data_IF_357913218158
#
_entry.id   IF_357913218158
#
_cell.length_a   1.000
_cell.length_b   1.000
_cell.length_c   1.000
_cell.angle_alpha   90.00
_cell.angle_beta   90.00
_cell.angle_gamma   90.00
#
_symmetry.space_group_name_H-M   'P 1'
#
loop_
_entity.id
_entity.type
_entity.pdbx_description
1 polymer ?
#
# COMPACT_ATOMS: atom_id res chain seq x y z
N UNK A 1 -27.62 -70.06 -28.98
CA UNK A 1 -26.72 -69.21 -29.93
C UNK A 1 -25.61 -68.51 -29.20
N UNK A 2 -24.34 -69.17 -29.96
CA UNK A 2 -23.29 -68.50 -29.06
C UNK A 2 -22.46 -67.64 -30.68
N UNK A 3 -22.66 -65.98 -30.16
CA UNK A 3 -22.31 -64.87 -30.77
C UNK A 3 -20.52 -64.88 -31.17
N UNK A 4 -20.34 -65.36 -31.79
CA UNK A 4 -18.83 -65.10 -31.89
C UNK A 4 -18.51 -64.04 -32.58
N UNK A 5 -18.19 -62.46 -32.07
CA UNK A 5 -17.37 -61.39 -32.45
C UNK A 5 -16.36 -61.72 -33.27
N UNK A 6 -15.55 -61.42 -34.39
CA UNK A 6 -14.62 -61.25 -34.83
C UNK A 6 -13.74 -60.43 -34.02
N UNK A 7 -12.92 -61.25 -34.08
CA UNK A 7 -11.30 -60.37 -33.09
C UNK A 7 -11.11 -58.86 -33.59
N UNK A 8 -11.32 -58.41 -34.89
CA UNK A 8 -10.93 -57.55 -35.75
C UNK A 8 -12.28 -56.37 -35.43
N UNK A 9 -13.42 -57.01 -34.98
CA UNK A 9 -14.17 -55.69 -34.94
C UNK A 9 -14.19 -55.13 -33.29
N UNK A 10 -13.48 -55.73 -32.49
CA UNK A 10 -13.15 -55.61 -30.92
C UNK A 10 -11.92 -54.87 -30.90
N UNK A 11 -11.08 -54.72 -31.91
CA UNK A 11 -9.62 -53.59 -32.07
C UNK A 11 -10.33 -52.37 -32.50
N UNK A 12 -11.18 -52.62 -33.88
CA UNK A 12 -12.04 -51.17 -33.82
C UNK A 12 -12.78 -50.17 -33.30
N UNK A 13 -12.97 -51.27 -32.28
CA UNK A 13 -14.10 -50.71 -31.41
C UNK A 13 -12.99 -49.67 -30.24
N UNK A 14 -12.17 -49.94 -29.53
CA UNK A 14 -11.18 -49.68 -29.28
C UNK A 14 -9.90 -48.59 -29.83
N UNK A 15 -9.86 -48.56 -31.06
CA UNK A 15 -9.49 -47.54 -31.38
C UNK A 15 -10.42 -46.57 -31.55
N UNK A 16 -11.40 -46.95 -31.76
CA UNK A 16 -12.34 -45.77 -31.81
C UNK A 16 -13.09 -45.20 -30.29
N UNK A 17 -12.56 -45.80 -29.72
CA UNK A 17 -12.64 -45.25 -27.54
C UNK A 17 -11.51 -44.45 -27.52
N UNK A 18 -10.36 -45.21 -28.09
CA UNK A 18 -8.89 -44.00 -27.75
C UNK A 18 -8.49 -42.79 -28.70
N UNK A 19 -9.45 -42.72 -29.24
CA UNK A 19 -9.40 -41.04 -31.05
C UNK A 19 -10.43 -40.52 -30.02
N UNK A 20 -11.92 -40.58 -29.55
CA UNK A 20 -13.00 -39.90 -29.00
C UNK A 20 -12.43 -39.56 -27.95
N UNK A 21 -11.84 -39.98 -26.90
CA UNK A 21 -11.32 -39.45 -25.65
C UNK A 21 -10.01 -38.67 -25.87
N UNK A 22 -9.09 -39.05 -26.67
CA UNK A 22 -8.35 -37.92 -26.74
C UNK A 22 -8.14 -36.38 -27.39
N UNK A 23 -9.63 -35.76 -27.74
CA UNK A 23 -10.12 -34.39 -27.78
C UNK A 23 -10.54 -33.98 -26.79
N UNK A 24 -10.67 -34.66 -25.52
CA UNK A 24 -10.77 -33.83 -24.54
C UNK A 24 -10.07 -34.30 -23.34
N UNK A 25 -9.46 -33.27 -23.53
CA UNK A 25 -8.05 -32.78 -22.19
C UNK A 25 -8.94 -33.05 -20.76
N UNK A 26 -7.85 -34.24 -20.47
CA UNK A 26 -8.07 -34.14 -19.11
C UNK A 26 -8.66 -33.45 -18.17
N UNK A 27 -9.65 -33.23 -16.71
CA UNK A 27 -9.27 -31.84 -15.86
C UNK A 27 -7.93 -31.52 -15.43
N UNK A 28 -7.90 -30.41 -15.72
CA UNK A 28 -6.79 -29.57 -15.30
C UNK A 28 -6.78 -28.32 -14.53
N UNK A 29 -5.78 -27.80 -13.96
CA UNK A 29 -6.55 -26.21 -12.95
C UNK A 29 -6.02 -25.10 -14.02
N UNK A 30 -5.18 -25.72 -15.09
CA UNK A 30 -4.76 -24.46 -16.26
C UNK A 30 -3.93 -25.28 -16.93
N UNK A 31 -3.10 -24.53 -17.95
CA UNK A 31 -2.13 -24.58 -19.05
C UNK A 31 -1.08 -25.17 -18.52
N UNK A 32 -0.50 -25.88 -19.08
CA UNK A 32 0.67 -26.86 -19.10
C UNK A 32 2.25 -25.72 -19.85
N UNK A 33 3.39 -26.42 -19.74
CA UNK A 33 4.29 -25.66 -19.95
C UNK A 33 4.62 -25.48 -21.49
N UNK A 34 4.18 -26.73 -22.23
CA UNK A 34 4.46 -26.67 -23.29
C UNK A 34 3.43 -25.62 -24.18
N UNK A 35 2.22 -25.36 -23.56
CA UNK A 35 1.33 -24.53 -24.09
C UNK A 35 1.20 -22.73 -23.66
N UNK A 36 1.55 -22.85 -22.63
CA UNK A 36 2.03 -21.38 -22.12
C UNK A 36 3.16 -20.96 -23.19
N UNK A 37 4.33 -21.81 -22.93
CA UNK A 37 5.62 -21.70 -24.48
C UNK A 37 4.70 -21.38 -25.61
N UNK A 38 3.86 -21.99 -26.04
CA UNK A 38 3.35 -22.10 -27.58
C UNK A 38 2.45 -20.72 -27.68
N UNK A 39 2.08 -20.01 -26.74
CA UNK A 39 1.28 -18.69 -26.54
C UNK A 39 2.15 -17.62 -26.75
N UNK A 40 3.65 -17.87 -26.97
CA UNK A 40 4.46 -17.06 -26.92
C UNK A 40 4.45 -16.25 -28.42
N UNK A 41 4.72 -14.42 -28.43
CA UNK A 41 4.51 -14.01 -29.81
C UNK A 41 5.58 -14.18 -31.06
N UNK A 42 6.73 -15.37 -30.23
CA UNK A 42 7.64 -16.00 -31.49
C UNK A 42 6.82 -16.87 -31.86
N UNK A 43 5.64 -17.78 -31.13
CA UNK A 43 4.76 -18.72 -31.90
C UNK A 43 3.28 -18.23 -32.42
N UNK A 44 3.39 -16.76 -32.72
CA UNK A 44 1.87 -16.09 -33.22
C UNK A 44 1.13 -16.20 -31.87
N UNK A 45 1.44 -16.30 -30.76
CA UNK A 45 0.20 -15.95 -29.39
C UNK A 45 0.70 -14.55 -29.49
N UNK A 46 -0.24 -14.00 -27.87
CA UNK A 46 -0.13 -12.58 -27.86
C UNK A 46 0.81 -12.15 -26.20
N UNK A 47 1.24 -12.90 -25.80
CA UNK A 47 2.07 -12.98 -24.63
C UNK A 47 3.97 -12.88 -24.64
N UNK A 48 4.77 -12.32 -24.58
CA UNK A 48 6.49 -12.52 -24.35
C UNK A 48 6.37 -13.28 -23.41
N UNK A 49 7.38 -14.55 -23.39
CA UNK A 49 7.58 -15.49 -22.26
C UNK A 49 9.11 -15.37 -22.67
N UNK A 50 9.64 -15.14 -21.18
CA UNK A 50 11.09 -14.64 -20.71
C UNK A 50 11.35 -15.35 -19.95
N UNK A 51 12.80 -16.37 -19.95
CA UNK A 51 13.06 -16.65 -18.81
C UNK A 51 13.62 -16.22 -17.96
N UNK A 52 13.62 -15.80 -16.28
CA UNK A 52 14.32 -14.89 -15.82
C UNK A 52 15.58 -14.99 -15.63
N UNK A 53 16.22 -13.72 -15.55
CA UNK A 53 17.74 -14.19 -15.35
C UNK A 53 17.84 -12.97 -14.69
N UNK A 54 19.51 -12.57 -13.87
CA UNK A 54 19.87 -11.21 -13.43
C UNK A 54 19.36 -9.81 -14.35
N UNK A 55 19.61 -9.70 -15.47
CA UNK A 55 19.29 -8.96 -15.65
C UNK A 55 17.68 -8.35 -16.03
N UNK A 56 16.80 -9.21 -16.07
CA UNK A 56 15.18 -9.57 -16.20
C UNK A 56 14.74 -9.26 -14.82
N UNK A 57 15.40 -9.77 -13.76
CA UNK A 57 15.54 -9.29 -12.35
C UNK A 57 15.12 -7.86 -12.02
N UNK A 58 16.55 -7.52 -12.42
CA UNK A 58 16.49 -6.11 -11.84
C UNK A 58 15.71 -4.82 -12.60
N UNK A 59 15.64 -5.23 -14.09
CA UNK A 59 14.88 -4.67 -14.86
C UNK A 59 13.20 -4.66 -14.25
N UNK A 60 12.90 -5.47 -14.10
CA UNK A 60 11.35 -5.67 -13.59
C UNK A 60 11.03 -5.00 -11.93
N UNK A 61 12.42 -4.91 -10.96
CA UNK A 61 12.47 -4.81 -9.74
C UNK A 61 11.62 -3.17 -9.77
N UNK A 62 10.60 -2.63 -9.99
CA UNK A 62 10.60 -1.41 -10.48
C UNK A 62 9.14 -1.52 -9.16
N UNK A 63 9.98 -0.53 -8.45
CA UNK A 63 9.32 -0.31 -6.89
C UNK A 63 8.50 1.33 -6.84
N UNK A 64 7.14 2.05 -6.86
CA UNK A 64 7.03 3.01 -6.65
C UNK A 64 7.68 3.72 -5.21
N UNK A 65 8.79 4.61 -5.75
CA UNK A 65 9.63 5.53 -4.84
C UNK A 65 7.92 6.30 -4.11
N UNK A 66 7.87 5.54 -2.78
CA UNK A 66 6.86 6.43 -1.89
C UNK A 66 8.19 7.36 -1.03
N UNK A 67 7.26 8.60 -0.95
CA UNK A 67 8.09 9.93 -0.17
C UNK A 67 7.16 10.89 0.06
N UNK A 68 7.93 12.04 0.80
CA UNK A 68 7.40 13.24 0.55
C UNK A 68 8.41 14.40 -0.20
N UNK A 69 7.49 15.14 -0.87
CA UNK A 69 8.17 15.55 -2.11
C UNK A 69 9.34 16.88 -1.31
N UNK A 70 10.02 17.44 -1.67
CA UNK A 70 11.42 18.24 -0.83
C UNK A 70 10.72 19.25 -0.14
N UNK A 71 9.32 20.65 -1.08
CA UNK A 71 8.70 20.71 -0.73
C UNK A 71 7.63 20.55 0.82
N UNK A 72 7.58 19.19 0.92
CA UNK A 72 7.01 18.80 2.13
C UNK A 72 8.62 18.86 3.33
N UNK A 73 9.50 17.83 3.07
CA UNK A 73 10.93 17.61 3.74
C UNK A 73 11.45 19.47 4.01
N UNK A 74 11.58 20.25 3.44
CA UNK A 74 12.43 21.06 3.59
C UNK A 74 11.45 22.22 4.70
N UNK A 75 10.37 21.91 4.98
CA UNK A 75 9.23 22.54 5.42
C UNK A 75 9.67 22.52 7.04
N UNK A 76 9.82 23.68 7.10
CA UNK A 76 10.77 24.06 8.84
C UNK A 76 9.64 23.66 10.04
N UNK A 77 9.84 23.46 11.07
CA UNK A 77 8.82 23.43 12.02
C UNK A 77 8.83 25.16 12.28
N UNK A 78 7.19 24.96 12.09
CA UNK A 78 6.33 26.19 12.47
C UNK A 78 6.97 26.53 13.64
N UNK A 79 6.85 27.88 14.58
CA UNK A 79 6.89 28.46 15.23
C UNK A 79 5.65 28.03 16.54
N UNK A 80 6.05 27.36 18.12
CA UNK A 80 4.50 26.92 18.56
C UNK A 80 3.78 28.21 19.10
N UNK A 81 4.43 28.80 18.66
CA UNK A 81 4.32 30.37 19.85
C UNK A 81 3.23 31.43 18.70
N UNK A 82 3.56 30.77 17.27
CA UNK A 82 2.79 31.57 16.52
C UNK A 82 1.44 31.92 16.02
N UNK A 83 0.64 32.90 16.76
CA UNK A 83 -0.33 33.57 16.72
C UNK A 83 -0.95 33.49 14.78
N UNK A 84 -1.85 32.68 14.55
CA UNK A 84 -3.06 32.35 13.68
C UNK A 84 -3.89 32.88 13.93
N UNK A 85 -4.51 33.45 12.65
CA UNK A 85 -5.97 33.63 12.60
C UNK A 85 -7.02 32.50 13.60
N UNK A 86 -8.13 33.18 14.02
CA UNK A 86 -8.90 31.79 14.68
C UNK A 86 -8.42 30.99 16.34
N UNK A 87 -7.17 31.75 16.32
CA UNK A 87 -6.31 30.96 17.75
C UNK A 87 -7.57 32.02 18.79
N UNK A 88 -7.51 31.63 19.81
CA UNK A 88 -7.79 32.42 21.03
C UNK A 88 -6.84 32.57 21.79
N UNK A 89 -6.61 33.77 22.29
CA UNK A 89 -5.89 34.70 22.83
C UNK A 89 -6.63 35.13 24.29
N UNK A 90 -5.95 33.92 25.64
CA UNK A 90 -6.31 35.06 27.17
C UNK A 90 -4.81 35.84 27.77
N UNK A 91 -5.57 37.08 27.81
CA UNK A 91 -5.18 38.06 27.90
C UNK A 91 -5.21 38.26 29.65
N UNK A 92 -4.33 38.70 30.51
CA UNK A 92 -4.01 39.46 31.62
C UNK A 92 -3.54 40.44 31.60
N UNK A 93 -4.30 41.50 32.19
CA UNK A 93 -3.10 43.06 32.33
C UNK A 93 -3.42 43.16 33.69
N UNK A 94 -1.93 43.12 34.29
CA UNK A 94 -1.70 44.25 35.70
C UNK A 94 -1.50 45.87 35.44
N UNK A 95 -1.99 46.52 35.85
CA UNK A 95 -1.48 47.88 35.95
C UNK A 95 -0.89 48.55 37.30
N UNK A 96 0.14 49.01 37.31
CA UNK A 96 0.49 49.70 38.78
C UNK A 96 0.06 51.44 39.19
N UNK A 97 -1.41 50.98 39.51
CA UNK A 97 -1.82 52.50 39.88
C UNK A 97 -2.99 52.36 40.61
N UNK A 98 -3.42 52.92 41.68
CA UNK A 98 -4.53 53.03 42.71
C UNK A 98 -5.67 52.62 41.65
N UNK A 99 -6.44 53.32 40.91
CA UNK A 99 -7.69 52.80 40.20
C UNK A 99 -7.31 53.04 38.56
N UNK A 100 -7.28 51.26 38.56
CA UNK A 100 -7.06 51.07 37.31
C UNK A 100 -7.81 51.16 35.88
N UNK A 101 -7.26 51.11 34.79
CA UNK A 101 -8.39 51.62 33.45
C UNK A 101 -8.70 50.54 33.22
N UNK A 102 -8.35 49.21 33.19
CA UNK A 102 -8.68 48.12 32.96
C UNK A 102 -9.17 47.19 34.02
N UNK A 103 -8.77 47.07 35.47
CA UNK A 103 -9.10 46.32 36.22
C UNK A 103 -10.19 46.86 37.31
N UNK A 104 -11.11 46.01 37.59
CA UNK A 104 -12.45 46.08 38.44
C UNK A 104 -12.13 46.84 39.41
N UNK A 105 -12.85 47.95 39.91
CA UNK A 105 -12.72 48.80 40.83
C UNK A 105 -12.77 47.55 42.31
N UNK A 106 -11.08 47.82 42.86
CA UNK A 106 -10.59 47.40 44.07
C UNK A 106 -9.78 45.99 43.63
N UNK A 107 -9.81 45.93 42.42
CA UNK A 107 -8.47 44.86 41.85
C UNK A 107 -7.66 45.38 40.75
N UNK A 108 -5.93 45.13 41.16
CA UNK A 108 -5.19 45.33 40.62
C UNK A 108 -5.22 44.68 39.02
N UNK A 109 -5.93 43.66 38.81
CA UNK A 109 -5.29 42.67 37.63
C UNK A 109 -7.20 41.90 36.70
N UNK A 110 -6.89 42.46 35.39
CA UNK A 110 -7.87 41.97 34.76
C UNK A 110 -8.10 40.24 34.28
N UNK A 111 -9.11 39.86 34.76
CA UNK A 111 -8.59 38.27 34.34
C UNK A 111 -9.68 38.10 33.54
N UNK A 112 -9.45 37.35 32.74
CA UNK A 112 -10.23 36.33 31.86
C UNK A 112 -11.14 36.73 30.52
N UNK A 113 -10.39 38.12 29.87
CA UNK A 113 -10.86 38.35 28.54
C UNK A 113 -10.42 37.26 27.48
N UNK A 114 -10.88 36.27 27.14
CA UNK A 114 -10.97 35.56 25.71
C UNK A 114 -11.22 35.92 24.24
N UNK A 115 -10.09 36.24 23.94
CA UNK A 115 -9.60 37.62 22.77
C UNK A 115 -9.71 36.24 21.34
N UNK A 116 -10.37 36.23 20.53
CA UNK A 116 -10.27 35.20 19.25
C UNK A 116 -9.42 36.27 18.24
N UNK A 117 -8.36 35.70 17.76
CA UNK A 117 -7.77 36.46 16.23
C UNK A 117 -9.16 36.27 14.95
N UNK A 118 -9.07 37.45 14.81
CA UNK A 118 -10.43 37.68 13.37
C UNK A 118 -9.38 37.01 12.27
N UNK A 119 -10.59 37.20 11.16
CA UNK A 119 -10.09 36.66 9.81
C UNK A 119 -9.20 37.39 9.97
N UNK A 120 -8.67 38.94 9.61
CA UNK A 120 -7.69 39.35 9.01
C UNK A 120 -6.45 39.10 9.63
N UNK A 121 -6.44 38.36 11.33
CA UNK A 121 -5.41 38.28 11.73
C UNK A 121 -5.03 39.43 13.45
N UNK A 122 -5.95 39.95 13.37
CA UNK A 122 -6.25 41.11 14.44
C UNK A 122 -7.25 40.56 15.33
N UNK A 123 -6.46 41.30 16.78
CA UNK A 123 -6.73 41.41 18.30
C UNK A 123 -7.66 42.89 18.30
N UNK A 124 -8.66 42.93 19.48
CA UNK A 124 -9.02 44.17 19.58
C UNK A 124 -8.68 44.27 21.38
N UNK A 125 -7.70 45.37 21.60
CA UNK A 125 -7.24 45.41 23.12
C UNK A 125 -8.18 46.62 24.01
N UNK A 126 -8.26 46.79 24.72
CA UNK A 126 -8.98 48.12 25.54
C UNK A 126 -8.14 49.03 25.33
N UNK A 127 -8.02 50.28 24.83
CA UNK A 127 -6.92 51.42 25.20
C UNK A 127 -6.27 51.50 24.20
N UNK A 128 -5.52 50.30 23.60
CA UNK A 128 -4.40 50.08 23.22
C UNK A 128 -5.14 49.92 21.59
N UNK A 129 -5.93 49.44 21.15
CA UNK A 129 -7.16 49.32 20.39
C UNK A 129 -6.98 48.34 19.14
N UNK A 130 -6.98 48.28 18.14
CA UNK A 130 -6.89 46.87 17.08
C UNK A 130 -5.39 47.17 16.73
N UNK A 131 -4.54 45.15 16.90
CA UNK A 131 -3.59 45.16 16.83
C UNK A 131 -3.32 43.64 16.12
N UNK A 132 -2.26 43.81 15.39
CA UNK A 132 -2.10 42.27 14.83
C UNK A 132 -1.23 41.53 14.96
N UNK A 133 -2.14 40.58 15.81
CA UNK A 133 -2.05 39.50 16.69
C UNK A 133 -1.51 38.24 15.86
N UNK A 134 -1.95 38.24 14.64
CA UNK A 134 -1.01 36.58 14.11
C UNK A 134 0.14 36.85 13.14
N UNK A 135 1.01 35.97 12.96
CA UNK A 135 2.35 36.20 12.92
C UNK A 135 3.37 36.59 14.04
N UNK A 136 2.89 36.67 15.12
CA UNK A 136 3.31 37.03 16.22
C UNK A 136 3.60 35.97 17.16
N UNK A 137 4.77 35.92 17.75
CA UNK A 137 4.41 35.39 18.91
C UNK A 137 3.85 35.64 20.37
N UNK A 138 3.39 34.79 21.44
CA UNK A 138 2.67 35.86 22.29
C UNK A 138 3.98 36.15 23.09
N UNK A 139 4.95 36.23 23.21
CA UNK A 139 6.49 37.67 23.73
C UNK A 139 6.27 38.77 22.50
N UNK A 140 6.40 38.61 21.44
CA UNK A 140 6.32 39.57 20.81
C UNK A 140 4.79 39.84 20.63
N UNK A 141 4.14 39.59 20.87
CA UNK A 141 2.39 40.39 20.73
C UNK A 141 2.33 41.01 22.19
N UNK A 142 3.07 40.42 23.61
CA UNK A 142 2.99 40.92 24.71
C UNK A 142 4.00 42.47 24.77
N UNK A 143 4.81 42.41 23.99
CA UNK A 143 6.05 43.48 24.03
C UNK A 143 5.17 44.72 22.93
N UNK A 144 4.16 44.22 22.22
CA UNK A 144 3.24 45.22 21.01
C UNK A 144 2.32 45.63 21.71
N UNK A 145 1.82 45.11 22.94
CA UNK A 145 0.72 45.50 23.92
C UNK A 145 1.10 46.40 24.65
N UNK A 146 2.04 45.91 25.52
CA UNK A 146 2.72 46.74 26.46
C UNK A 146 2.98 48.16 25.73
N UNK A 147 4.17 47.73 24.88
CA UNK A 147 4.19 49.72 24.03
C UNK A 147 2.82 50.24 23.83
N UNK A 148 1.89 49.81 23.31
CA UNK A 148 0.43 50.73 22.91
C UNK A 148 -0.04 51.00 24.18
N UNK A 149 0.08 50.45 25.75
CA UNK A 149 -0.43 50.39 27.05
C UNK A 149 0.34 51.65 27.55
N UNK A 150 1.74 51.95 27.25
CA UNK A 150 2.64 52.64 28.08
C UNK A 150 2.00 54.44 27.96
N UNK A 151 1.07 54.64 27.10
CA UNK A 151 0.37 55.84 26.89
C UNK A 151 -0.47 56.37 27.79
N UNK A 152 -0.72 55.05 28.07
CA UNK A 152 -2.59 55.10 28.88
C UNK A 152 -2.50 54.60 30.84
N UNK A 153 -1.55 53.77 30.63
CA UNK A 153 -1.04 53.63 32.22
C UNK A 153 0.29 53.29 32.55
N UNK A 154 1.21 54.02 33.70
CA UNK A 154 2.56 53.26 34.19
C UNK A 154 2.56 51.68 34.25
N UNK A 155 3.88 51.32 33.20
CA UNK A 155 4.53 49.90 33.61
C UNK A 155 3.24 48.91 33.61
N UNK A 156 2.49 48.49 32.34
CA UNK A 156 1.77 47.90 32.49
C UNK A 156 2.40 46.41 32.24
N UNK A 157 2.27 45.19 32.68
CA UNK A 157 2.62 44.26 33.04
C UNK A 157 1.24 43.06 31.93
N UNK A 158 1.64 42.71 30.89
CA UNK A 158 1.10 41.70 29.86
C UNK A 158 1.45 40.56 30.01
N UNK A 159 0.74 39.61 30.92
CA UNK A 159 0.67 37.98 29.80
C UNK A 159 -0.61 37.78 29.35
N UNK A 160 0.34 36.76 27.76
CA UNK A 160 -0.36 36.02 26.60
C UNK A 160 -0.68 34.69 26.87
N UNK A 161 -1.58 33.73 27.32
CA UNK A 161 -1.56 32.59 26.94
C UNK A 161 -2.61 32.44 25.57
N UNK A 162 -1.79 31.68 24.87
CA UNK A 162 -2.61 31.22 23.51
C UNK A 162 -3.20 29.73 24.06
N UNK A 163 -4.29 29.93 23.19
CA UNK A 163 -4.87 28.69 22.84
C UNK A 163 -5.42 28.50 21.33
N UNK A 164 -4.77 27.04 20.70
CA UNK A 164 -4.50 27.04 19.67
C UNK A 164 -6.19 26.80 18.95
N UNK A 165 -6.62 27.74 18.44
CA UNK A 165 -8.18 27.80 17.68
C UNK A 165 -8.20 26.87 16.37
N UNK A 166 -9.28 26.77 15.68
CA UNK A 166 -9.58 26.19 14.30
C UNK A 166 -8.74 25.90 13.07
N UNK A 167 -7.62 27.53 13.01
CA UNK A 167 -6.63 27.87 12.08
C UNK A 167 -5.33 27.43 11.94
N UNK A 168 -4.85 26.45 13.83
CA UNK A 168 -3.44 25.40 13.77
C UNK A 168 -4.06 24.02 13.65
N UNK A 169 -4.82 23.39 13.16
CA UNK A 169 -6.04 21.69 13.22
C UNK A 169 -5.18 21.06 11.68
N UNK A 170 -5.05 19.91 11.80
CA UNK A 170 -4.97 18.96 11.17
C UNK A 170 -6.44 17.78 11.35
N UNK A 171 -6.62 17.57 10.25
CA UNK A 171 -7.68 16.14 10.26
C UNK A 171 -6.27 15.10 9.95
N UNK A 172 -7.10 13.64 10.96
CA UNK A 172 -6.05 12.72 10.60
C UNK A 172 -7.55 11.85 11.08
N UNK A 173 -7.39 10.50 9.75
CA UNK A 173 -8.82 9.72 9.23
C UNK A 173 -7.85 8.57 9.08
N UNK A 174 -8.46 7.37 8.84
CA UNK A 174 -8.46 6.11 8.58
C UNK A 174 -7.86 5.40 9.41
N UNK A 175 -7.10 4.51 9.09
CA UNK A 175 -6.63 2.96 10.36
C UNK A 175 -6.02 3.78 11.93
N UNK A 176 -6.27 4.62 12.20
CA UNK A 176 -5.61 4.85 13.62
C UNK A 176 -6.42 4.95 14.62
N UNK A 177 -5.97 5.48 16.71
CA UNK A 177 -6.54 4.81 17.35
C UNK A 177 -7.36 5.90 17.61
N UNK A 178 -7.65 7.53 17.46
CA UNK A 178 -8.11 8.44 16.88
C UNK A 178 -8.51 9.00 16.10
N UNK A 179 -9.98 9.08 15.44
CA UNK A 179 -9.79 9.50 14.15
C UNK A 179 -10.34 11.34 14.48
N UNK A 180 -10.42 12.47 14.09
CA UNK A 180 -10.56 13.58 14.18
C UNK A 180 -9.78 15.01 13.40
N UNK A 181 -9.86 16.28 14.55
CA UNK A 181 -9.50 17.13 14.33
C UNK A 181 -8.52 17.39 15.31
N UNK A 182 -6.91 17.89 14.91
CA UNK A 182 -6.17 17.89 15.87
C UNK A 182 -5.36 19.54 15.82
N UNK A 183 -5.36 19.83 17.32
CA UNK A 183 -4.98 21.17 17.11
C UNK A 183 -2.88 20.82 16.79
N UNK A 184 -1.97 21.26 16.39
CA UNK A 184 -0.82 21.47 16.38
C UNK A 184 -0.17 22.81 17.27
N UNK A 185 0.08 21.66 18.26
CA UNK A 185 0.53 22.56 19.52
C UNK A 185 2.39 21.98 19.27
N UNK A 186 3.19 22.77 20.65
CA UNK A 186 4.45 22.26 20.49
C UNK A 186 4.49 20.72 20.26
N UNK A 187 3.83 19.70 21.19
CA UNK A 187 4.07 18.34 20.81
C UNK A 187 3.80 17.79 19.86
N UNK A 188 3.19 18.12 18.86
CA UNK A 188 2.17 17.57 17.74
C UNK A 188 2.22 18.37 16.54
N UNK A 189 4.03 18.96 16.48
CA UNK A 189 4.22 19.41 14.90
C UNK A 189 4.54 18.86 13.90
N UNK A 190 5.05 17.45 14.12
CA UNK A 190 5.86 16.83 13.42
C UNK A 190 4.26 15.29 13.04
N UNK A 191 4.78 14.45 11.73
CA UNK A 191 3.95 13.80 11.52
C UNK A 191 3.72 12.40 12.24
N UNK A 192 4.44 12.19 12.66
CA UNK A 192 5.02 11.30 13.98
C UNK A 192 4.29 11.46 15.43
N UNK A 193 4.75 12.55 15.59
CA UNK A 193 3.72 12.52 17.22
C UNK A 193 2.89 13.30 16.72
N UNK A 194 2.18 13.48 16.35
CA UNK A 194 0.70 14.11 15.57
C UNK A 194 0.16 12.59 15.31
N UNK A 195 0.87 11.52 14.57
CA UNK A 195 0.01 10.02 14.96
C UNK A 195 -0.55 9.67 16.19
N UNK A 196 1.20 10.00 17.38
CA UNK A 196 0.54 9.16 18.14
C UNK A 196 0.30 9.84 19.49
N UNK A 197 -0.55 11.19 19.04
CA UNK A 197 -1.45 12.03 19.62
C UNK A 197 -2.70 11.47 19.25
N UNK A 198 -2.91 11.02 18.11
CA UNK A 198 -4.05 10.50 17.55
C UNK A 198 -4.15 8.70 17.99
N UNK A 199 -3.57 8.38 18.95
CA UNK A 199 -3.80 7.38 19.39
C UNK A 199 -2.82 6.32 18.87
N UNK A 200 -1.94 6.61 18.11
CA UNK A 200 -1.37 5.73 17.22
C UNK A 200 -2.10 4.90 16.04
N UNK A 201 -1.44 3.93 15.02
CA UNK A 201 -1.79 2.90 14.06
C UNK A 201 -2.42 1.90 14.36
N UNK A 202 -3.28 1.45 13.80
CA UNK A 202 -4.23 0.15 14.16
C UNK A 202 -3.92 -0.86 13.35
N UNK A 203 -3.36 -0.81 12.19
CA UNK A 203 -2.66 -1.77 11.45
C UNK A 203 -0.99 -2.21 11.42
N UNK A 204 -1.01 -3.31 10.96
CA UNK A 204 0.46 -3.84 10.95
C UNK A 204 1.47 -2.54 10.84
N UNK A 205 2.21 -2.52 11.02
CA UNK A 205 3.43 -1.07 10.62
C UNK A 205 3.90 -1.49 9.00
N UNK A 206 4.23 -2.74 8.46
CA UNK A 206 4.73 -3.29 7.40
C UNK A 206 4.12 -2.99 6.12
N UNK A 207 2.62 -2.75 6.24
CA UNK A 207 1.51 -2.68 5.28
C UNK A 207 0.68 -1.39 5.38
N UNK A 208 1.52 -0.68 6.73
CA UNK A 208 0.59 1.08 6.49
C UNK A 208 1.17 1.69 5.86
N UNK A 209 0.82 2.74 4.92
CA UNK A 209 0.83 3.59 4.40
C UNK A 209 0.35 4.90 5.18
N UNK A 210 0.77 6.56 4.96
CA UNK A 210 0.26 7.27 5.26
C UNK A 210 0.78 8.31 4.14
N UNK A 211 -0.21 8.81 4.17
CA UNK A 211 -0.48 9.92 2.97
C UNK A 211 -0.74 11.06 3.68
N UNK A 212 0.11 12.28 3.34
CA UNK A 212 -0.35 13.36 3.67
C UNK A 212 -0.72 14.69 2.54
N UNK A 213 -1.95 15.09 2.59
CA UNK A 213 -2.32 15.98 1.88
C UNK A 213 -2.28 17.49 2.24
N UNK A 214 -1.65 18.16 1.21
CA UNK A 214 -1.04 19.70 1.60
C UNK A 214 -1.44 20.51 0.87
N UNK A 215 -2.85 21.80 0.40
CA UNK A 215 -2.74 22.61 -0.51
C UNK A 215 -2.84 22.07 -2.00
N UNK A 216 -3.32 21.00 -2.71
CA UNK A 216 -3.38 20.18 -4.05
C UNK A 216 -1.82 19.09 -3.78
N UNK A 217 -1.43 19.20 -2.94
CA UNK A 217 0.03 18.48 -3.37
C UNK A 217 -0.44 17.40 -2.34
N UNK A 218 0.21 16.05 -2.38
CA UNK A 218 0.29 14.59 -1.76
C UNK A 218 1.70 14.56 -1.52
N UNK A 219 2.15 13.38 -0.34
CA UNK A 219 2.95 12.47 -0.38
C UNK A 219 2.72 11.30 0.61
N UNK A 220 3.12 10.13 0.19
CA UNK A 220 2.75 8.94 0.61
C UNK A 220 3.80 8.43 1.39
N UNK A 221 4.08 7.72 2.34
CA UNK A 221 5.50 7.01 3.14
C UNK A 221 4.84 5.81 3.68
N UNK A 222 5.67 4.74 3.58
CA UNK A 222 5.40 3.89 4.77
C UNK A 222 5.70 3.90 5.95
N UNK A 223 4.77 3.43 6.81
CA UNK A 223 4.90 3.78 8.53
C UNK A 223 6.34 3.15 8.71
N UNK A 224 7.08 2.54 8.44
CA UNK A 224 8.61 1.69 8.83
C UNK A 224 8.97 2.90 8.21
N UNK A 225 9.28 3.67 6.87
CA UNK A 225 10.38 4.27 6.46
C UNK A 225 10.15 5.65 7.35
N UNK A 226 9.30 6.21 8.00
CA UNK A 226 8.73 7.34 9.02
C UNK A 226 9.43 7.10 9.99
N UNK A 227 9.44 5.59 10.69
CA UNK A 227 10.04 5.85 11.76
C UNK A 227 12.01 5.53 11.64
N UNK A 228 12.39 4.89 10.34
CA UNK A 228 13.81 4.89 9.82
C UNK A 228 14.57 6.13 9.76
N UNK A 229 13.80 6.61 9.05
CA UNK A 229 14.61 8.19 8.25
C UNK A 229 13.56 9.19 8.61
N UNK A 230 14.42 10.04 9.62
CA UNK A 230 13.81 11.24 10.41
C UNK A 230 13.42 12.40 9.16
N UNK A 231 14.11 12.50 7.84
CA UNK A 231 13.64 13.32 6.64
C UNK A 231 11.69 12.95 6.18
N UNK A 232 11.43 11.76 6.80
CA UNK A 232 10.22 11.84 6.60
C UNK A 232 9.04 11.66 7.75
N UNK A 233 9.33 12.55 8.58
CA UNK A 233 9.04 12.86 9.45
C UNK A 233 8.94 14.98 9.42
N UNK A 234 8.07 14.91 8.52
CA UNK A 234 7.97 15.91 7.95
C UNK A 234 6.91 17.31 8.59
N UNK A 235 7.41 18.31 9.36
CA UNK A 235 6.53 19.32 9.76
C UNK A 235 5.28 19.47 8.82
N UNK A 236 4.46 19.45 9.98
CA UNK A 236 2.76 19.91 9.53
C UNK A 236 2.47 21.38 9.39
N UNK A 237 1.04 21.21 8.52
CA UNK A 237 0.40 22.97 8.46
C UNK A 237 -0.65 22.48 8.80
N UNK A 238 -1.20 23.81 8.57
CA UNK A 238 -2.98 24.35 9.14
C UNK A 238 -3.26 23.46 7.99
N UNK A 239 -4.56 23.06 8.27
CA UNK A 239 -4.89 22.24 7.02
C UNK A 239 -4.59 21.28 6.24
N UNK A 240 -3.35 20.46 6.79
CA UNK A 240 -3.07 19.40 6.67
C UNK A 240 -4.02 18.20 6.12
N UNK A 241 -4.48 17.32 5.59
CA UNK A 241 -5.14 15.71 6.11
C UNK A 241 -4.01 14.52 5.94
N UNK A 242 -4.02 14.51 6.84
CA UNK A 242 -3.06 12.82 7.12
C UNK A 242 -4.20 11.78 7.35
N UNK A 243 -3.55 10.41 6.02
CA UNK A 243 -4.68 9.68 5.92
C UNK A 243 -3.63 8.09 6.43
N UNK A 244 -4.13 7.57 7.38
CA UNK A 244 -3.61 6.66 7.52
C UNK A 244 -4.16 4.87 6.27
N UNK A 245 -3.53 4.34 6.00
CA UNK A 245 -4.46 2.97 4.88
C UNK A 245 -3.51 1.83 4.93
N UNK A 246 -4.06 0.92 5.05
CA UNK A 246 -3.77 -0.54 4.75
C UNK A 246 -3.13 -0.72 3.16
N UNK A 247 -2.20 -0.90 3.19
CA UNK A 247 -1.32 -1.78 1.86
C UNK A 247 -2.30 -3.01 1.26
N UNK A 248 -3.62 -2.66 0.36
CA UNK A 248 -4.37 -3.55 -0.54
C UNK A 248 -3.57 -4.58 -1.74
N UNK A 249 -2.36 -4.13 -2.07
CA UNK A 249 -1.46 -5.12 -2.82
C UNK A 249 -1.58 -6.37 -2.41
N UNK A 250 -1.97 -7.14 -3.89
CA UNK A 250 -2.32 -8.62 -3.89
C UNK A 250 -1.93 -9.18 -5.04
N UNK A 251 -1.27 -10.25 -4.91
CA UNK A 251 -1.19 -11.82 -5.87
C UNK A 251 -2.08 -12.47 -6.11
N UNK A 252 -1.98 -13.54 -7.17
CA UNK A 252 -3.37 -14.31 -7.24
C UNK A 252 -2.17 -15.48 -7.50
N UNK A 253 -2.36 -16.81 -6.37
CA UNK A 253 -1.65 -18.22 -6.56
C UNK A 253 -2.68 -19.13 -7.34
N UNK A 254 -1.85 -20.02 -7.90
CA UNK A 254 -2.48 -21.14 -8.93
C UNK A 254 -1.74 -21.92 -9.51
N UNK A 255 -2.33 -22.98 -9.99
CA UNK A 255 -2.40 -24.25 -10.38
C UNK A 255 -1.57 -25.07 -8.81
N UNK A 256 -0.26 -25.90 -9.12
CA UNK A 256 0.11 -26.70 -8.19
C UNK A 256 0.89 -26.41 -7.11
N UNK A 257 0.47 -25.14 -6.50
CA UNK A 257 1.11 -24.32 -5.00
C UNK A 257 0.46 -25.24 -4.15
N UNK A 258 0.43 -25.03 -2.93
CA UNK A 258 0.30 -25.48 -1.78
C UNK A 258 -1.03 -24.74 -1.41
N UNK A 259 -1.67 -23.92 -1.88
CA UNK A 259 -3.23 -23.32 -1.64
C UNK A 259 -3.11 -22.03 -3.03
N UNK A 260 -4.05 -22.15 -3.68
CA UNK A 260 -4.51 -21.32 -5.03
C UNK A 260 -5.68 -20.12 -4.40
N UNK A 261 -5.39 -19.15 -3.99
CA UNK A 261 -5.64 -17.48 -3.82
C UNK A 261 -5.44 -16.56 -3.85
N UNK A 262 -5.85 -15.49 -4.01
CA UNK A 262 -5.55 -14.03 -3.79
C UNK A 262 -5.19 -14.01 -2.75
N UNK A 263 -3.64 -12.97 -2.64
CA UNK A 263 -2.68 -13.21 -1.21
C UNK A 263 -2.47 -12.01 -1.07
N UNK A 264 -2.94 -11.28 -0.37
CA UNK A 264 -2.84 -9.77 0.19
C UNK A 264 -0.81 -9.89 0.21
N UNK A 265 -0.20 -9.00 0.23
CA UNK A 265 0.93 -8.60 0.78
C UNK A 265 1.01 -8.29 2.49
N UNK A 266 2.15 -9.12 2.69
CA UNK A 266 2.40 -8.98 4.02
C UNK A 266 3.61 -7.93 4.09
N UNK A 267 4.55 -7.31 3.34
CA UNK A 267 5.27 -6.34 3.70
C UNK A 267 5.48 -5.27 2.08
N UNK A 268 6.39 -4.28 2.33
CA UNK A 268 6.58 -3.33 1.43
C UNK A 268 6.88 -4.24 0.19
N UNK A 269 7.97 -5.23 -0.04
CA UNK A 269 8.29 -5.28 -1.15
C UNK A 269 7.92 -7.14 -0.90
N UNK A 270 7.70 -8.23 -2.07
CA UNK A 270 7.18 -9.25 -2.13
C UNK A 270 8.63 -10.23 -3.38
N UNK A 271 9.17 -11.26 -2.75
CA UNK A 271 9.48 -11.88 -3.86
C UNK A 271 9.24 -13.10 -4.76
N UNK A 272 9.00 -13.55 -6.02
CA UNK A 272 8.74 -15.01 -5.63
C UNK A 272 8.59 -16.30 -5.12
N UNK A 273 9.60 -15.92 -4.93
CA UNK A 273 9.97 -16.83 -3.69
C UNK A 273 9.43 -16.98 -2.50
N UNK A 274 9.25 -15.95 -2.01
CA UNK A 274 8.36 -15.72 -0.33
C UNK A 274 6.82 -15.86 -0.72
N UNK A 275 6.56 -15.44 -1.80
CA UNK A 275 4.90 -15.51 -2.94
C UNK A 275 4.82 -17.15 -2.80
N UNK A 276 5.59 -17.94 -3.22
CA UNK A 276 5.12 -19.47 -3.23
C UNK A 276 5.20 -19.70 -1.78
N UNK A 277 6.12 -19.45 -1.09
CA UNK A 277 6.32 -19.91 0.50
C UNK A 277 4.83 -19.22 0.91
N UNK A 278 4.63 -18.12 0.96
CA UNK A 278 3.10 -17.94 1.61
C UNK A 278 1.65 -18.91 1.27
N UNK A 279 1.98 -19.48 0.28
CA UNK A 279 0.94 -20.11 -0.21
C UNK A 279 1.23 -22.06 0.01
N UNK A 280 2.24 -22.37 1.14
CA UNK A 280 2.84 -23.33 1.56
C UNK A 280 3.58 -24.29 0.01
N UNK A 281 4.16 -23.47 -0.38
CA UNK A 281 5.13 -23.55 -1.49
C UNK A 281 4.68 -24.68 -2.79
N UNK A 282 5.61 -25.55 -3.68
CA UNK A 282 5.36 -26.00 -4.51
C UNK A 282 4.88 -27.69 -3.81
N UNK A 283 4.02 -27.69 -4.70
CA UNK A 283 3.19 -29.56 -4.54
C UNK A 283 4.12 -30.56 -4.37
N UNK A 284 4.66 -31.35 -3.59
CA UNK A 284 5.92 -32.01 -3.35
C UNK A 284 5.35 -33.41 -4.25
N UNK A 285 3.90 -33.56 -4.61
CA UNK A 285 3.07 -34.29 -5.10
C UNK A 285 2.56 -33.54 -7.26
N UNK A 286 2.35 -32.79 -7.13
CA UNK A 286 2.12 -32.28 -8.71
C UNK A 286 3.05 -31.47 -9.20
N UNK A 287 3.51 -30.45 -8.58
CA UNK A 287 4.29 -29.25 -8.87
C UNK A 287 5.43 -29.98 -9.84
N UNK A 288 5.48 -29.31 -10.97
CA UNK A 288 6.83 -28.91 -11.91
C UNK A 288 7.80 -27.64 -11.65
N UNK A 289 8.87 -27.54 -11.08
CA UNK A 289 9.97 -26.94 -10.45
C UNK A 289 10.47 -26.22 -11.66
N UNK A 290 10.39 -26.86 -12.74
CA UNK A 290 10.48 -25.73 -13.82
C UNK A 290 9.70 -25.09 -14.76
N UNK A 291 8.62 -25.30 -13.99
CA UNK A 291 7.13 -24.40 -14.24
C UNK A 291 7.03 -23.79 -13.43
N UNK A 292 7.43 -22.64 -12.95
CA UNK A 292 7.01 -21.57 -12.12
C UNK A 292 7.11 -20.25 -13.14
N UNK A 293 5.36 -19.32 -13.26
CA UNK A 293 5.19 -18.65 -14.15
C UNK A 293 5.08 -17.47 -13.12
N UNK A 294 4.91 -16.34 -13.94
CA UNK A 294 4.66 -15.24 -13.13
C UNK A 294 4.02 -14.45 -14.35
N UNK A 295 2.97 -13.89 -14.19
CA UNK A 295 1.90 -13.68 -15.54
C UNK A 295 1.48 -11.94 -15.10
N UNK A 296 2.39 -10.99 -15.72
CA UNK A 296 2.19 -9.80 -15.47
C UNK A 296 1.60 -8.86 -17.22
N UNK A 297 1.10 -7.61 -16.70
CA UNK A 297 1.20 -6.67 -17.83
C UNK A 297 2.37 -5.95 -17.54
N UNK A 298 3.26 -5.45 -18.19
CA UNK A 298 4.16 -4.50 -18.06
C UNK A 298 4.28 -2.97 -19.07
N UNK A 299 4.33 -2.16 -18.77
CA UNK A 299 4.38 -0.98 -19.08
C UNK A 299 5.31 -0.92 -20.13
N UNK A 300 5.00 -0.88 -21.86
CA UNK A 300 6.15 -0.13 -23.10
C UNK A 300 7.70 -0.10 -22.61
N UNK A 301 8.13 1.16 -21.69
CA UNK A 301 8.99 1.04 -20.55
C UNK A 301 9.93 0.10 -20.48
N UNK A 302 9.23 -0.79 -19.27
CA UNK A 302 9.68 -2.02 -18.98
C UNK A 302 10.24 -3.07 -20.13
N UNK A 303 8.92 -3.47 -20.86
CA UNK A 303 9.07 -4.15 -21.60
C UNK A 303 9.86 -3.85 -22.50
N UNK A 304 10.51 -3.35 -22.86
CA UNK A 304 11.30 -2.50 -24.12
C UNK A 304 13.01 -3.44 -23.63
N UNK A 305 13.29 -2.36 -22.21
CA UNK A 305 14.40 -2.81 -21.57
C UNK A 305 14.58 -4.51 -21.12
N UNK A 306 13.50 -5.43 -20.84
CA UNK A 306 13.33 -6.44 -20.86
C UNK A 306 13.86 -7.53 -22.37
N UNK A 307 13.06 -7.01 -23.21
CA UNK A 307 13.45 -7.91 -24.18
C UNK A 307 14.31 -6.66 -25.29
N UNK A 308 14.83 -5.72 -25.19
CA UNK A 308 15.88 -5.34 -25.73
C UNK A 308 15.53 -4.56 -26.98
N UNK A 309 14.02 -3.97 -26.83
CA UNK A 309 13.54 -3.45 -27.91
C UNK A 309 13.20 -2.50 -27.99
N UNK A 310 13.31 -1.66 -29.29
CA UNK A 310 12.47 -0.19 -28.75
C UNK A 310 10.75 0.44 -29.43
N UNK A 311 10.35 -0.96 -30.57
CA UNK A 311 9.37 -0.84 -31.07
C UNK A 311 7.90 -1.15 -30.45
N UNK A 312 7.75 -1.45 -29.08
CA UNK A 312 6.78 -1.76 -28.37
C UNK A 312 5.87 -0.72 -27.73
N UNK A 313 4.90 -0.57 -27.68
CA UNK A 313 3.84 0.69 -27.99
C UNK A 313 2.92 0.34 -26.43
N UNK A 314 2.42 0.81 -25.84
CA UNK A 314 0.97 0.22 -24.39
C UNK A 314 1.80 -0.84 -23.70
N UNK A 315 0.80 -1.21 -22.81
CA UNK A 315 1.07 -2.59 -21.94
C UNK A 315 1.24 -4.00 -22.85
N UNK A 316 2.43 -4.60 -22.20
CA UNK A 316 2.73 -5.85 -23.17
C UNK A 316 2.44 -6.65 -21.98
N UNK A 317 1.88 -8.18 -22.34
CA UNK A 317 1.51 -9.20 -21.25
C UNK A 317 2.72 -9.98 -21.83
N UNK A 318 3.30 -9.94 -20.33
CA UNK A 318 4.58 -10.71 -19.98
C UNK A 318 4.37 -11.94 -19.14
N UNK A 319 4.87 -13.42 -19.49
CA UNK A 319 5.17 -14.82 -19.02
C UNK A 319 6.46 -14.50 -18.49
N UNK A 320 7.20 -14.46 -17.35
CA UNK A 320 8.57 -14.55 -16.82
C UNK A 320 8.39 -16.14 -16.39
N UNK A 321 9.07 -16.79 -16.38
CA UNK A 321 9.46 -18.30 -16.58
C UNK A 321 10.51 -18.44 -15.06
N UNK A 322 10.30 -18.91 -14.27
CA UNK A 322 11.19 -19.25 -13.17
C UNK A 322 11.69 -20.41 -13.17
N UNK A 323 12.81 -21.32 -13.20
CA UNK A 323 12.91 -22.62 -13.03
C UNK A 323 13.81 -22.97 -12.02
N UNK A 324 13.25 -22.96 -10.99
CA UNK A 324 13.73 -23.30 -9.70
C UNK A 324 15.14 -24.73 -9.69
N UNK A 325 15.15 -25.45 -10.44
CA UNK A 325 15.84 -26.51 -10.59
C UNK A 325 17.34 -26.11 -11.06
N UNK A 326 17.69 -24.68 -11.92
CA UNK A 326 18.87 -24.61 -12.55
C UNK A 326 19.60 -23.81 -10.70
N UNK A 327 21.06 -23.93 -11.12
CA UNK A 327 22.06 -23.24 -10.46
C UNK A 327 21.77 -22.41 -9.42
N UNK A 328 21.41 -21.19 -10.03
CA UNK A 328 20.78 -19.70 -9.08
C UNK A 328 19.16 -19.97 -9.15
N UNK A 329 18.44 -20.72 -9.69
CA UNK A 329 16.93 -20.53 -9.71
C UNK A 329 16.49 -19.90 -8.44
N UNK A 330 16.39 -20.70 -7.33
CA UNK A 330 16.26 -20.37 -6.19
C UNK A 330 17.00 -19.12 -5.72
N UNK A 331 18.27 -18.01 -6.22
CA UNK A 331 18.37 -16.55 -5.68
C UNK A 331 17.39 -15.89 -6.86
N UNK A 332 17.62 -16.37 -8.37
CA UNK A 332 16.54 -15.54 -9.45
C UNK A 332 15.03 -15.70 -8.63
N UNK A 333 14.59 -16.50 -8.44
CA UNK A 333 13.10 -16.87 -7.50
C UNK A 333 13.27 -15.56 -6.34
N UNK A 334 14.09 -15.29 -5.57
CA UNK A 334 14.19 -13.98 -4.57
C UNK A 334 14.51 -13.07 -4.86
N UNK A 335 15.19 -12.83 -5.99
CA UNK A 335 15.87 -10.98 -6.57
C UNK A 335 14.64 -11.33 -7.71
N UNK A 336 13.31 -11.90 -7.83
CA UNK A 336 12.30 -11.61 -8.80
C UNK A 336 11.22 -11.07 -7.75
N UNK A 337 10.66 -9.35 -7.87
CA UNK A 337 10.17 -8.95 -7.28
C UNK A 337 8.26 -9.34 -7.64
N UNK A 338 7.39 -9.44 -7.08
CA UNK A 338 5.90 -9.62 -7.17
C UNK A 338 5.65 -8.57 -7.34
N UNK A 339 4.61 -8.04 -7.74
CA UNK A 339 3.91 -6.79 -8.07
C UNK A 339 2.58 -7.11 -7.89
N UNK A 340 1.64 -5.82 -7.30
CA UNK A 340 0.46 -6.53 -6.99
C UNK A 340 -0.36 -6.24 -8.62
N UNK A 341 -1.43 -7.39 -8.32
CA UNK A 341 -2.45 -7.76 -9.40
C UNK A 341 -1.57 -9.11 -10.53
N UNK A 342 -0.26 -9.54 -10.04
CA UNK A 342 0.54 -10.57 -10.82
C UNK A 342 0.08 -12.04 -10.10
N UNK A 343 -0.28 -12.73 -11.55
CA UNK A 343 -0.23 -14.36 -11.14
C UNK A 343 0.70 -15.01 -10.92
N UNK A 344 1.00 -15.51 -9.57
CA UNK A 344 1.82 -16.95 -9.87
C UNK A 344 1.31 -18.35 -9.94
N UNK A 345 1.45 -18.39 -11.36
CA UNK A 345 1.32 -20.01 -11.39
C UNK A 345 1.82 -21.02 -11.33
N UNK A 346 2.09 -22.46 -10.61
CA UNK A 346 3.12 -23.44 -10.77
C UNK A 346 2.39 -24.88 -11.62
N UNK A 347 3.58 -24.86 -12.75
CA UNK A 347 2.37 -25.76 -13.58
C UNK A 347 2.28 -27.42 -13.25
N UNK A 348 1.65 -28.51 -13.16
CA UNK A 348 1.85 -29.25 -13.12
C UNK A 348 2.71 -30.22 -13.81
N UNK A 349 3.39 -31.05 -13.34
CA UNK A 349 4.96 -32.33 -13.55
C UNK A 349 4.43 -32.90 -15.15
N UNK A 350 5.16 -33.40 -15.98
CA UNK A 350 4.47 -34.39 -16.65
C UNK A 350 4.22 -35.59 -16.65
N UNK A 351 4.62 -36.31 -15.78
CA UNK A 351 4.03 -37.52 -14.78
C UNK A 351 3.19 -37.69 -14.12
N UNK A 352 2.82 -36.29 -13.74
CA UNK A 352 1.65 -35.95 -13.47
C UNK A 352 0.06 -36.13 -13.87
N UNK A 353 0.46 -35.54 -15.45
CA UNK A 353 -0.79 -35.76 -16.28
C UNK A 353 -0.68 -37.19 -16.66
N UNK A 354 0.39 -37.59 -16.96
CA UNK A 354 0.95 -39.17 -17.78
C UNK A 354 -0.41 -39.93 -16.52
N UNK A 355 0.04 -40.08 -14.80
CA UNK A 355 -0.81 -40.59 -14.15
C UNK A 355 -2.50 -40.75 -14.43
N UNK A 356 -2.69 -39.26 -14.44
CA UNK A 356 -4.46 -39.32 -14.52
C UNK A 356 -4.84 -39.26 -15.79
N UNK A 357 -4.18 -39.75 -16.69
CA UNK A 357 -4.43 -40.57 -17.96
C UNK A 357 -4.57 -42.01 -18.13
N UNK A 358 -3.75 -42.72 -17.42
CA UNK A 358 -3.44 -43.55 -16.94
C UNK A 358 -5.12 -44.14 -15.82
N UNK A 359 -5.31 -43.34 -15.10
CA UNK A 359 -6.01 -43.36 -14.06
C UNK A 359 -8.01 -43.41 -14.50
N UNK A 360 -7.49 -42.20 -15.56
CA UNK A 360 -8.95 -41.92 -16.15
C UNK A 360 -9.53 -43.59 -17.15
N UNK A 361 -8.55 -44.10 -18.00
CA UNK A 361 -8.40 -45.18 -18.56
C UNK A 361 -8.79 -46.49 -17.99
N UNK A 362 -8.18 -46.61 -16.91
CA UNK A 362 -8.15 -47.93 -15.48
C UNK A 362 -9.66 -47.49 -15.00
N UNK A 363 -9.84 -46.29 -14.75
CA UNK A 363 -11.31 -46.39 -14.06
C UNK A 363 -12.31 -46.45 -14.76
N UNK A 364 -12.37 -46.27 -16.29
CA UNK A 364 -13.32 -46.82 -17.51
C UNK A 364 -13.47 -48.04 -17.72
N UNK A 365 -12.12 -48.68 -17.52
CA UNK A 365 -12.00 -50.36 -17.25
C UNK A 365 -13.00 -51.20 -16.38
N UNK A 366 -12.69 -50.40 -15.33
CA UNK A 366 -12.75 -51.11 -14.03
C UNK A 366 -14.28 -50.85 -14.33
N UNK A 367 -14.92 -50.10 -14.37
CA UNK A 367 -16.96 -49.24 -14.48
C UNK A 367 -17.17 -50.71 -15.87
N UNK A 368 -16.22 -50.77 -16.80
CA UNK A 368 -16.80 -51.94 -18.06
C UNK A 368 -16.99 -53.21 -17.23
N UNK A 369 -15.97 -53.20 -16.90
CA UNK A 369 -15.66 -54.58 -16.31
C UNK A 369 -16.45 -55.12 -14.60
N UNK A 370 -17.15 -54.10 -14.07
CA UNK A 370 -18.72 -54.07 -13.26
C UNK A 370 -19.78 -54.33 -14.17
N UNK A 371 -19.79 -53.29 -15.04
CA UNK A 371 -21.29 -53.62 -15.83
C UNK A 371 -20.97 -55.10 -16.55
N UNK A 372 -20.38 -55.38 -17.16
CA UNK A 372 -19.84 -56.90 -17.79
C UNK A 372 -20.19 -58.12 -16.77
N UNK A 373 -19.86 -57.92 -15.39
CA UNK A 373 -20.22 -58.64 -14.39
C UNK A 373 -21.52 -58.66 -13.90
N UNK A 374 -22.25 -57.92 -14.02
CA UNK A 374 -23.49 -57.51 -14.11
C UNK A 374 -24.36 -57.86 -14.54
N UNK A 375 -23.93 -57.97 -15.65
CA UNK A 375 -24.69 -58.06 -17.40
C UNK A 375 -24.77 -59.76 -17.52
N UNK A 376 -23.06 -60.23 -17.10
CA UNK A 376 -22.71 -61.67 -17.04
C UNK A 376 -23.23 -62.43 -15.82
N UNK A 377 -23.76 -61.88 -15.14
CA UNK A 377 -24.22 -62.49 -14.05
C UNK A 377 -25.47 -63.52 -13.88
N UNK A 378 -25.23 -64.41 -13.37
CA UNK A 378 -26.73 -64.78 -12.72
C UNK A 378 -26.91 -64.38 -11.87
#
# INVERSE_FOLDING_TARGET
MSVTFPRRTLLLGLSAVLLGTASCGLPRPGPNKREIFAGSVMRRGDAFVVTVDDHVARATAVQPALGFSSSFQTAGVVGSDTINPGDTLQLTIWENVDDGLLAQEGTTATQLTEVQVDGAGYIFVPYAGKIKAAGNSPDALRKIITEKLDAQTPDPQVLIARTAGDGATVSVMGSVGGQGVYAIERPTRTLSSMIARAGGVTIKPEITKITVKRGGKQGTVWLTDLYKNPKMDIALRPGDVILVEEDTRAFTSLGATGAQARVPFETQTLSALEAIATVGGLSSSTADPKGVFVFRNEPAEIARVVLGRNDLVGDQRMVYVLNLTEPNGMFLARDFVIRDGDTVYVTEAPFVQWQKSLSALTGSATAANSINNVASGN
#
